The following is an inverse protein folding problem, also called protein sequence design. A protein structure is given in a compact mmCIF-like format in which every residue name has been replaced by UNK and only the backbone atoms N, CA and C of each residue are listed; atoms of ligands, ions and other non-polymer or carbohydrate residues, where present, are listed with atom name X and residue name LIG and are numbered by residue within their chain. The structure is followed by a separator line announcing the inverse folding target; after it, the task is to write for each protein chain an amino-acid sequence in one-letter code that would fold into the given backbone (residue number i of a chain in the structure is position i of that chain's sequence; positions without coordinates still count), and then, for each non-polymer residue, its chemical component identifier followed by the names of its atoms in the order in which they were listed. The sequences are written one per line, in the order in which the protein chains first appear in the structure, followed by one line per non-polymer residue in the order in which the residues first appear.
data_IF_500083594529
#
_entry.id   IF_500083594529
#
_cell.length_a   1.000
_cell.length_b   1.000
_cell.length_c   1.000
_cell.angle_alpha   90.00
_cell.angle_beta   90.00
_cell.angle_gamma   90.00
#
_symmetry.space_group_name_H-M   'P 1'
#
loop_
_entity.id
_entity.type
_entity.pdbx_description
1 polymer ?
#
# COMPACT_ATOMS: atom_id res chain seq x y z
N UNK A 1 -68.74 37.56 18.90
CA UNK A 1 -68.61 36.60 17.82
C UNK A 1 -67.66 37.42 16.94
N UNK A 2 -67.41 38.30 15.93
CA UNK A 2 -67.03 38.97 14.98
C UNK A 2 -65.54 39.24 15.28
N UNK A 3 -65.35 39.45 16.38
CA UNK A 3 -63.68 39.90 16.97
C UNK A 3 -62.79 38.67 17.13
N UNK A 4 -63.52 37.41 17.68
CA UNK A 4 -62.78 36.16 17.47
C UNK A 4 -62.28 35.48 16.61
N UNK A 5 -63.30 35.35 15.38
CA UNK A 5 -62.93 35.15 13.72
C UNK A 5 -61.68 35.54 13.27
N UNK A 6 -61.58 37.14 13.45
CA UNK A 6 -60.69 38.20 12.88
C UNK A 6 -59.27 37.40 13.20
N UNK A 7 -59.11 37.13 14.51
CA UNK A 7 -57.94 37.04 15.53
C UNK A 7 -57.34 35.82 15.24
N UNK A 8 -58.65 34.79 15.01
CA UNK A 8 -57.99 33.10 14.15
C UNK A 8 -57.90 33.17 12.95
N UNK A 9 -58.00 33.83 12.25
CA UNK A 9 -57.20 34.17 10.97
C UNK A 9 -56.24 35.16 10.75
N UNK A 10 -56.27 35.76 11.71
CA UNK A 10 -54.54 36.61 11.43
C UNK A 10 -53.45 35.71 12.13
N UNK A 11 -53.69 34.66 12.95
CA UNK A 11 -52.82 33.74 13.83
C UNK A 11 -52.33 32.51 12.68
N UNK A 12 -53.34 32.11 11.69
CA UNK A 12 -53.23 31.27 10.90
C UNK A 12 -52.41 32.04 9.69
N UNK A 13 -52.37 33.11 9.11
CA UNK A 13 -51.51 33.51 8.33
C UNK A 13 -50.55 34.01 9.04
N UNK A 14 -50.14 34.21 9.95
CA UNK A 14 -48.87 33.96 10.78
C UNK A 14 -48.31 32.93 10.60
N UNK A 15 -48.94 31.86 11.07
CA UNK A 15 -48.46 30.30 10.73
C UNK A 15 -48.09 29.84 9.51
N UNK A 16 -48.53 30.30 8.56
CA UNK A 16 -48.68 29.89 7.30
C UNK A 16 -47.17 30.62 7.05
N UNK A 17 -47.60 31.85 7.24
CA UNK A 17 -46.23 32.83 6.44
C UNK A 17 -44.67 32.26 7.32
N UNK A 18 -44.66 31.84 8.74
CA UNK A 18 -43.81 31.13 9.37
C UNK A 18 -43.28 29.67 8.48
N UNK A 19 -44.34 29.08 8.13
CA UNK A 19 -44.57 27.36 7.77
C UNK A 19 -43.63 27.80 6.17
N UNK A 20 -44.06 28.80 5.71
CA UNK A 20 -43.31 28.88 4.31
C UNK A 20 -42.13 29.65 4.59
N UNK A 21 -41.51 30.42 4.85
CA UNK A 21 -40.43 31.00 5.36
C UNK A 21 -39.77 29.78 6.20
N UNK A 22 -39.98 28.60 7.18
CA UNK A 22 -39.42 27.65 7.38
C UNK A 22 -39.14 26.76 5.85
N UNK A 23 -40.47 26.04 5.09
CA UNK A 23 -40.30 25.60 4.40
C UNK A 23 -39.29 26.14 2.91
N UNK A 24 -39.19 27.45 2.86
CA UNK A 24 -38.39 28.96 1.77
C UNK A 24 -37.09 28.30 2.59
N UNK A 25 -36.41 28.32 3.62
CA UNK A 25 -35.15 28.01 4.14
C UNK A 25 -34.68 26.97 3.94
N UNK A 26 -35.67 25.73 4.41
CA UNK A 26 -35.33 24.38 4.24
C UNK A 26 -34.54 24.49 2.63
N UNK A 27 -35.61 24.72 1.34
CA UNK A 27 -35.58 24.61 0.22
C UNK A 27 -34.00 25.22 -0.46
N UNK A 28 -34.13 26.27 0.74
CA UNK A 28 -32.35 27.10 0.00
C UNK A 28 -31.71 26.09 0.41
N UNK A 29 -31.58 25.26 1.44
CA UNK A 29 -30.02 24.52 2.54
C UNK A 29 -29.88 23.34 1.27
N UNK A 30 -30.28 22.72 0.97
CA UNK A 30 -29.76 21.19 -0.35
C UNK A 30 -29.86 21.94 -1.79
N UNK A 31 -29.03 22.93 -2.09
CA UNK A 31 -28.41 22.82 -3.39
C UNK A 31 -27.62 21.41 -3.64
N UNK A 32 -27.43 20.72 -4.48
CA UNK A 32 -26.57 19.61 -4.86
C UNK A 32 -26.25 19.99 -6.34
N UNK A 33 -25.31 19.93 -6.63
CA UNK A 33 -24.39 19.70 -7.61
C UNK A 33 -23.92 19.15 -8.41
N UNK A 34 -24.33 19.00 -9.69
CA UNK A 34 -24.22 17.87 -10.75
C UNK A 34 -22.56 17.75 -11.18
N UNK A 35 -21.70 16.62 -10.57
CA UNK A 35 -20.91 16.49 -11.58
C UNK A 35 -20.69 15.93 -13.13
N UNK A 36 -20.69 15.79 -14.08
CA UNK A 36 -20.86 14.70 -15.12
C UNK A 36 -18.78 14.69 -15.24
N UNK A 37 -18.85 13.14 -14.81
CA UNK A 37 -16.93 12.97 -15.44
C UNK A 37 -17.11 12.00 -17.07
N UNK A 38 -16.24 12.13 -18.10
CA UNK A 38 -16.54 11.64 -19.33
C UNK A 38 -15.77 10.78 -19.19
N UNK A 39 -15.89 9.44 -19.10
CA UNK A 39 -15.00 8.28 -19.12
C UNK A 39 -15.44 7.20 -20.54
N UNK A 40 -14.10 6.05 -20.97
CA UNK A 40 -13.83 5.74 -21.97
C UNK A 40 -15.73 4.96 -22.66
N UNK A 41 -15.74 5.18 -24.18
CA UNK A 41 -16.41 4.98 -25.02
C UNK A 41 -17.73 3.85 -24.43
N UNK A 42 -17.11 2.80 -23.79
CA UNK A 42 -17.67 1.57 -24.35
C UNK A 42 -19.30 1.10 -23.42
N UNK A 43 -18.83 1.73 -22.15
CA UNK A 43 -19.95 1.38 -20.69
C UNK A 43 -20.57 2.92 -20.60
N UNK A 44 -20.48 3.64 -20.72
CA UNK A 44 -21.50 5.29 -20.10
C UNK A 44 -20.64 6.37 -20.27
N UNK A 45 -21.01 7.22 -21.44
CA UNK A 45 -20.39 8.34 -21.94
C UNK A 45 -20.35 9.31 -20.96
N UNK A 46 -20.73 9.57 -19.78
CA UNK A 46 -21.24 10.12 -18.59
C UNK A 46 -21.70 9.48 -17.32
N UNK A 47 -20.59 9.76 -16.19
CA UNK A 47 -21.18 9.27 -14.92
C UNK A 47 -21.59 10.85 -13.70
N UNK A 48 -22.99 11.03 -14.06
CA UNK A 48 -22.92 12.20 -12.97
C UNK A 48 -23.07 11.92 -11.66
N UNK A 49 -22.31 12.34 -10.90
CA UNK A 49 -22.10 12.09 -9.06
C UNK A 49 -22.76 13.31 -8.43
N UNK A 50 -23.88 13.57 -7.82
CA UNK A 50 -24.02 14.23 -6.99
C UNK A 50 -23.23 15.07 -6.13
N UNK A 51 -22.96 15.81 -6.04
CA UNK A 51 -21.89 16.33 -4.73
C UNK A 51 -22.64 17.45 -3.56
N UNK A 52 -22.51 17.52 -2.97
CA UNK A 52 -22.58 18.51 -1.88
C UNK A 52 -21.75 19.61 -2.15
N UNK A 53 -22.72 21.08 -2.77
CA UNK A 53 -21.45 22.12 -2.85
C UNK A 53 -21.11 22.60 -1.77
N UNK A 54 -21.06 22.15 -0.41
CA UNK A 54 -19.84 22.34 0.77
C UNK A 54 -18.99 21.37 0.22
N UNK A 55 -19.06 20.55 0.27
CA UNK A 55 -17.37 19.54 -0.58
C UNK A 55 -16.52 20.46 -1.51
N UNK A 56 -17.76 20.72 -2.80
CA UNK A 56 -16.80 20.91 -3.90
C UNK A 56 -15.85 22.61 -3.20
N UNK A 57 -16.22 23.24 -2.57
CA UNK A 57 -16.05 24.41 -2.25
C UNK A 57 -14.88 24.58 -1.14
N UNK A 58 -14.75 23.11 -0.23
CA UNK A 58 -13.28 22.40 0.47
C UNK A 58 -11.76 22.38 -0.61
N UNK A 59 -11.22 22.73 -0.09
CA UNK A 59 -9.39 22.51 -0.31
C UNK A 59 -8.76 21.42 -0.65
N UNK A 60 -8.67 21.40 -1.76
CA UNK A 60 -7.93 20.21 -2.25
C UNK A 60 -6.65 19.92 -1.65
N UNK A 61 -6.46 18.63 -0.81
CA UNK A 61 -4.89 18.40 -0.38
C UNK A 61 -4.67 17.28 -1.29
N UNK A 62 -3.20 17.52 -1.75
CA UNK A 62 -2.28 16.50 -2.33
C UNK A 62 -1.39 16.14 -0.92
N UNK A 63 -1.83 14.82 -0.57
CA UNK A 63 -0.86 14.31 0.24
C UNK A 63 0.26 13.62 -0.33
N UNK A 64 1.52 14.13 -0.14
CA UNK A 64 2.44 13.39 -0.64
C UNK A 64 3.28 12.11 0.62
N UNK A 65 4.29 11.84 0.08
CA UNK A 65 4.85 10.51 1.10
C UNK A 65 6.52 10.33 0.62
N UNK A 66 7.28 10.16 1.52
CA UNK A 66 8.41 9.33 1.14
C UNK A 66 9.03 8.33 2.36
N UNK A 67 9.43 7.32 1.87
CA UNK A 67 10.22 6.70 3.14
C UNK A 67 11.65 6.30 3.08
N UNK A 68 12.07 6.17 4.61
CA UNK A 68 14.04 6.03 4.58
C UNK A 68 14.22 5.14 3.30
N UNK A 69 15.32 5.77 2.47
CA UNK A 69 16.21 5.11 1.27
C UNK A 69 16.71 3.94 1.79
N UNK A 70 16.91 3.68 3.08
CA UNK A 70 17.11 1.66 3.42
C UNK A 70 15.99 1.17 3.26
N UNK A 71 15.06 1.47 3.11
CA UNK A 71 13.97 0.21 3.39
C UNK A 71 13.54 -0.20 1.96
N UNK A 72 13.11 -1.55 1.79
CA UNK A 72 13.21 -2.22 0.69
C UNK A 72 11.91 -1.92 0.16
N UNK A 73 11.55 -2.46 -0.68
CA UNK A 73 10.01 -2.88 -1.72
C UNK A 73 9.03 -2.90 -0.77
N UNK A 74 8.87 -4.01 0.03
CA UNK A 74 7.88 -5.00 0.66
C UNK A 74 7.51 -3.62 1.80
N UNK A 75 8.41 -3.13 3.05
CA UNK A 75 7.97 -2.24 3.44
C UNK A 75 7.58 -1.15 3.23
N UNK A 76 7.82 -0.54 1.89
CA UNK A 76 7.09 0.42 1.55
C UNK A 76 5.49 0.49 1.17
N UNK A 77 5.87 -1.38 0.73
CA UNK A 77 4.03 -1.14 0.72
C UNK A 77 3.43 -1.38 1.73
N UNK A 78 3.94 -1.72 2.91
CA UNK A 78 3.14 -1.77 4.04
C UNK A 78 2.98 0.09 4.63
N UNK A 79 3.91 0.37 4.11
CA UNK A 79 3.48 1.62 4.58
C UNK A 79 2.77 2.35 3.88
N UNK A 80 2.60 1.99 2.37
CA UNK A 80 1.32 2.46 1.94
C UNK A 80 0.17 2.41 2.13
N UNK A 81 0.18 1.19 2.70
CA UNK A 81 -1.79 0.69 3.69
C UNK A 81 -1.53 1.82 4.68
N UNK A 82 -0.42 2.48 5.26
CA UNK A 82 -0.68 2.93 6.54
C UNK A 82 -1.28 4.50 6.03
N UNK A 83 -0.57 5.15 4.81
CA UNK A 83 -0.75 6.51 4.05
C UNK A 83 -2.23 6.04 3.68
N UNK A 84 -2.33 5.13 3.23
CA UNK A 84 -3.83 5.05 2.41
C UNK A 84 -5.26 4.81 3.25
N UNK A 85 -5.02 3.99 4.00
CA UNK A 85 -5.90 4.23 5.67
C UNK A 85 -6.26 5.69 6.30
N UNK A 86 -5.16 6.41 6.22
CA UNK A 86 -5.15 7.62 6.78
C UNK A 86 -5.96 8.34 5.83
N UNK A 87 -5.57 8.46 4.68
CA UNK A 87 -6.21 9.22 3.66
C UNK A 87 -7.88 9.39 3.54
N UNK A 88 -8.22 7.94 3.40
CA UNK A 88 -9.29 7.45 3.62
C UNK A 88 -10.21 7.77 5.23
N UNK A 89 -9.58 7.88 5.99
CA UNK A 89 -9.70 8.49 7.04
C UNK A 89 -10.02 9.91 7.45
N UNK A 90 -9.06 10.99 6.25
CA UNK A 90 -8.68 12.14 6.61
C UNK A 90 -9.81 12.76 5.86
N UNK A 91 -10.61 12.31 4.36
CA UNK A 91 -11.47 12.44 3.82
C UNK A 91 -12.82 12.80 4.48
N UNK A 92 -13.05 11.47 5.91
CA UNK A 92 -14.30 12.51 6.67
C UNK A 92 -14.23 13.44 7.02
N UNK A 93 -13.05 14.25 7.51
CA UNK A 93 -12.74 14.98 8.22
C UNK A 93 -13.26 16.80 7.31
N UNK A 94 -13.51 17.44 7.97
CA UNK A 94 -13.76 18.88 7.43
C UNK A 94 -12.43 19.35 6.88
N UNK A 95 -12.50 20.03 5.74
CA UNK A 95 -11.61 21.00 4.98
C UNK A 95 -11.04 20.08 4.94
N UNK A 96 -11.21 18.38 4.15
CA UNK A 96 -9.81 17.27 3.42
C UNK A 96 -11.06 16.74 2.89
N UNK A 97 -11.85 16.49 2.54
CA UNK A 97 -12.92 15.72 2.24
C UNK A 97 -12.21 15.55 0.45
N UNK A 98 -11.78 16.68 -0.03
CA UNK A 98 -10.84 16.17 -1.34
C UNK A 98 -9.45 15.88 -1.26
N UNK A 99 -8.99 15.48 -0.11
CA UNK A 99 -7.90 14.94 -0.12
C UNK A 99 -7.30 13.54 -0.95
N UNK A 100 -6.11 13.40 -1.48
CA UNK A 100 -5.65 12.77 -2.31
C UNK A 100 -4.07 12.12 -2.09
N UNK A 101 -3.88 10.90 -1.83
CA UNK A 101 -3.22 10.32 -1.85
C UNK A 101 -1.87 10.18 -3.23
N UNK A 102 -0.45 10.91 -3.46
CA UNK A 102 0.15 10.78 -4.25
C UNK A 102 1.25 10.14 -4.09
N UNK A 103 1.09 8.80 -5.01
CA UNK A 103 2.28 7.84 -4.71
C UNK A 103 3.26 7.95 -4.72
N UNK A 104 4.74 7.69 -4.12
CA UNK A 104 5.93 8.19 -4.42
C UNK A 104 6.43 7.08 -5.42
N UNK A 105 7.17 7.70 -5.96
CA UNK A 105 8.19 6.63 -7.49
C UNK A 105 8.81 6.04 -7.10
N UNK A 106 9.30 4.46 -7.49
CA UNK A 106 9.87 3.67 -7.01
C UNK A 106 11.22 4.37 -7.51
N UNK A 107 12.40 4.41 -6.87
CA UNK A 107 13.69 4.91 -7.31
C UNK A 107 14.62 3.98 -5.71
N UNK A 108 15.84 3.70 -6.31
CA UNK A 108 17.22 3.75 -5.64
C UNK A 108 17.13 2.36 -4.61
N UNK A 109 16.15 1.46 -4.74
CA UNK A 109 15.90 0.64 -3.69
C UNK A 109 17.56 -0.33 -3.20
N UNK A 110 17.43 -0.42 -1.98
CA UNK A 110 18.60 -1.27 -1.71
C UNK A 110 18.94 -2.69 -1.86
N UNK A 111 17.50 -3.69 -2.54
CA UNK A 111 18.04 -4.83 -2.93
C UNK A 111 17.98 -4.99 -4.87
N UNK A 112 17.62 -4.18 -5.50
CA UNK A 112 17.56 -3.39 -6.74
C UNK A 112 19.08 -3.73 -7.08
N UNK A 113 19.43 -4.90 -7.77
CA UNK A 113 20.84 -5.32 -8.20
C UNK A 113 21.24 -5.16 -9.48
N UNK A 114 20.33 -4.68 -10.56
CA UNK A 114 20.45 -4.73 -11.95
C UNK A 114 21.20 -3.25 -11.82
N UNK A 115 22.43 -3.43 -12.63
CA UNK A 115 23.16 -1.77 -12.70
C UNK A 115 23.06 -1.14 -14.10
N UNK A 116 22.89 -2.57 -15.05
CA UNK A 116 22.76 -2.25 -16.47
C UNK A 116 21.06 -1.93 -16.33
N UNK A 117 19.82 -1.59 -16.25
CA UNK A 117 18.61 -1.04 -16.41
C UNK A 117 18.47 -0.52 -15.52
N UNK A 118 18.10 0.57 -16.11
CA UNK A 118 17.72 1.81 -15.45
C UNK A 118 16.42 1.81 -14.69
N UNK A 119 16.06 1.80 -12.89
CA UNK A 119 15.62 1.55 -12.18
C UNK A 119 15.10 2.69 -11.73
N UNK A 120 15.57 4.18 -11.83
CA UNK A 120 14.75 5.20 -11.04
C UNK A 120 13.38 6.05 -11.90
N UNK A 121 12.35 6.56 -10.47
CA UNK A 121 11.54 7.13 -10.82
C UNK A 121 10.61 5.87 -11.30
N UNK A 122 10.14 5.15 -11.14
CA UNK A 122 9.24 4.18 -11.70
C UNK A 122 8.00 4.30 -11.11
N UNK A 123 6.81 4.23 -11.73
CA UNK A 123 5.54 4.56 -11.24
C UNK A 123 5.16 3.34 -10.94
N UNK A 124 3.60 3.56 -10.18
CA UNK A 124 2.87 2.35 -9.28
C UNK A 124 2.14 1.46 -10.53
N UNK A 125 1.98 2.41 -11.30
CA UNK A 125 1.52 1.53 -12.38
C UNK A 125 1.65 0.85 -13.80
N UNK A 126 3.72 0.60 -13.02
CA UNK A 126 3.99 -0.12 -13.52
C UNK A 126 4.28 -1.89 -12.67
N UNK A 127 3.92 -1.78 -11.57
CA UNK A 127 3.70 -2.68 -10.52
C UNK A 127 2.44 -3.13 -10.15
N UNK A 128 1.62 -1.83 -9.90
CA UNK A 128 0.08 -2.14 -9.62
C UNK A 128 -0.86 -1.71 -10.25
N UNK A 129 -2.33 -2.28 -10.33
CA UNK A 129 -3.13 -1.90 -10.78
C UNK A 129 -3.83 -0.57 -10.10
N UNK A 130 -3.76 0.38 -10.59
CA UNK A 130 -4.27 2.12 -9.78
C UNK A 130 -5.71 2.23 -9.81
N UNK A 131 -6.61 1.21 -10.84
CA UNK A 131 -8.12 1.46 -10.60
C UNK A 131 -8.35 0.45 -9.67
N UNK A 132 -7.78 -0.56 -9.13
CA UNK A 132 -7.84 -1.42 -7.62
C UNK A 132 -7.95 -0.74 -6.85
N UNK A 133 -6.49 0.06 -6.38
CA UNK A 133 -6.09 0.72 -5.45
C UNK A 133 -7.23 2.35 -5.43
N UNK A 134 -7.94 2.61 -6.28
CA UNK A 134 -8.79 3.95 -6.68
C UNK A 134 -10.27 3.34 -5.87
N UNK A 135 -10.51 1.84 -6.00
CA UNK A 135 -11.36 1.38 -5.17
C UNK A 135 -12.19 2.00 -3.34
N UNK A 136 -10.34 1.71 -3.05
CA UNK A 136 -10.31 1.88 -1.54
C UNK A 136 -10.33 3.03 -1.17
N UNK A 137 -9.35 4.41 -1.42
CA UNK A 137 -9.41 5.76 -1.42
C UNK A 137 -8.42 6.43 -2.68
N UNK A 138 -9.16 8.15 -2.56
CA UNK A 138 -8.41 8.33 -3.98
C UNK A 138 -6.93 8.61 -3.74
N UNK A 139 -6.42 7.80 -5.13
CA UNK A 139 -5.19 7.64 -5.31
C UNK A 139 -4.27 7.86 -6.61
N UNK A 140 -3.31 9.02 -6.80
CA UNK A 140 -2.93 9.12 -7.77
C UNK A 140 -1.41 8.58 -8.21
N UNK A 141 -0.88 8.09 -9.08
CA UNK A 141 0.53 8.27 -9.75
C UNK A 141 1.33 9.66 -9.98
N UNK A 142 2.23 9.44 -9.52
CA UNK A 142 3.72 10.23 -9.41
C UNK A 142 2.99 11.31 -11.26
N UNK A 143 3.17 11.25 -12.35
CA UNK A 143 2.65 11.56 -13.56
C UNK A 143 1.29 12.00 -13.37
N UNK A 144 0.18 11.47 -13.06
CA UNK A 144 -0.78 11.76 -12.40
C UNK A 144 -1.03 12.90 -11.74
N UNK A 145 -0.32 13.21 -10.83
CA UNK A 145 -0.16 14.22 -10.23
C UNK A 145 0.96 15.81 -10.84
N UNK A 146 1.70 15.42 -11.53
CA UNK A 146 2.22 16.64 -12.49
C UNK A 146 1.14 17.31 -13.63
N UNK A 147 0.47 16.20 -14.05
CA UNK A 147 -0.22 16.90 -14.85
C UNK A 147 -1.79 17.45 -13.88
N UNK A 148 -1.96 16.12 -12.74
CA UNK A 148 -2.94 18.05 -12.13
C UNK A 148 -2.28 19.38 -11.24
N UNK A 149 -0.75 19.10 -11.66
CA UNK A 149 -0.47 20.45 -11.27
C UNK A 149 -0.11 21.55 -12.33
N UNK A 150 0.52 21.09 -13.36
CA UNK A 150 0.66 21.71 -14.69
C UNK A 150 -1.03 22.23 -15.12
N UNK A 151 -1.86 21.68 -14.77
CA UNK A 151 -3.60 22.02 -15.01
C UNK A 151 -3.53 23.32 -14.09
N UNK A 152 -3.14 23.30 -13.03
CA UNK A 152 -3.42 24.67 -11.91
C UNK A 152 -2.57 25.60 -12.47
N UNK A 153 -1.44 25.41 -12.54
CA UNK A 153 -0.53 25.95 -12.43
C UNK A 153 0.56 26.85 -14.14
N UNK A 154 0.36 25.93 -14.83
CA UNK A 154 0.90 26.29 -16.15
C UNK A 154 1.61 24.99 -16.24
N UNK A 155 2.35 25.18 -17.43
CA UNK A 155 3.72 24.53 -17.77
C UNK A 155 4.92 25.04 -17.27
N UNK A 156 5.95 23.84 -17.04
CA UNK A 156 7.42 24.31 -16.68
C UNK A 156 7.53 25.38 -15.23
N UNK A 157 6.16 25.17 -14.79
CA UNK A 157 6.61 25.50 -13.21
C UNK A 157 6.80 24.89 -12.35
N UNK A 158 8.06 25.02 -11.66
CA UNK A 158 8.09 24.21 -10.48
C UNK A 158 7.32 23.71 -9.68
N UNK A 159 7.46 22.35 -8.73
CA UNK A 159 6.52 22.17 -7.73
C UNK A 159 6.56 22.56 -6.28
N UNK A 160 5.95 23.63 -6.11
CA UNK A 160 5.94 24.01 -4.60
C UNK A 160 5.40 23.45 -3.49
N UNK A 161 5.89 22.89 -2.85
CA UNK A 161 5.27 21.88 -1.40
C UNK A 161 5.29 23.25 -0.91
N UNK A 162 3.98 23.29 -0.15
CA UNK A 162 2.96 24.30 1.33
C UNK A 162 4.11 23.61 2.20
N UNK A 163 4.14 22.30 2.74
CA UNK A 163 4.15 22.18 3.80
C UNK A 163 5.29 20.51 3.51
N UNK A 164 6.74 20.38 4.34
CA UNK A 164 7.20 19.27 4.17
C UNK A 164 7.59 19.14 5.54
N UNK A 165 6.98 17.65 6.38
CA UNK A 165 7.33 17.32 7.63
C UNK A 165 8.71 16.18 7.63
N UNK A 166 9.55 16.35 8.37
CA UNK A 166 10.24 15.26 8.35
C UNK A 166 10.96 14.72 9.68
N UNK A 167 10.01 13.53 9.20
CA UNK A 167 9.55 12.53 10.74
C UNK A 167 10.89 11.96 11.31
N UNK A 168 11.16 11.68 12.69
CA UNK A 168 12.28 10.90 13.50
C UNK A 168 11.70 10.55 15.06
N UNK A 169 12.17 9.72 15.19
CA UNK A 169 11.81 8.86 16.44
C UNK A 169 12.03 9.90 17.33
N UNK A 170 11.40 9.90 18.63
CA UNK A 170 12.06 9.84 20.21
C UNK A 170 13.45 9.26 20.70
N UNK A 171 13.62 9.78 21.20
CA UNK A 171 15.18 9.11 21.72
C UNK A 171 14.88 7.96 22.98
N UNK A 172 13.45 8.66 23.19
CA UNK A 172 13.13 7.64 24.40
C UNK A 172 11.68 7.50 23.87
N UNK A 173 10.90 6.07 23.05
CA UNK A 173 9.41 5.91 22.83
C UNK A 173 9.15 5.22 24.30
N UNK A 174 9.44 4.99 25.11
CA UNK A 174 8.64 4.04 26.05
C UNK A 174 8.89 5.07 27.49
N UNK A 175 8.10 6.11 28.00
CA UNK A 175 8.51 7.00 29.00
C UNK A 175 7.86 6.27 30.34
N UNK A 176 8.37 5.69 30.98
CA UNK A 176 7.34 5.24 32.49
C UNK A 176 6.93 3.78 31.89
N UNK A 177 7.73 3.34 30.52
CA UNK A 177 7.27 2.07 30.23
C UNK A 177 5.45 2.00 29.30
N UNK A 178 5.46 3.85 28.87
CA UNK A 178 3.95 3.91 29.02
C UNK A 178 4.31 4.51 27.04
N UNK A 179 3.79 4.19 25.86
CA UNK A 179 3.79 4.63 24.63
C UNK A 179 2.63 5.18 24.22
N UNK A 180 3.02 6.68 23.99
CA UNK A 180 1.67 7.36 23.79
C UNK A 180 1.70 8.51 22.62
N UNK A 181 0.81 8.18 21.92
CA UNK A 181 0.78 8.89 20.39
C UNK A 181 1.21 10.89 20.85
N UNK A 182 2.45 11.25 19.90
CA UNK A 182 2.81 12.77 20.66
C UNK A 182 4.03 12.71 19.43
N UNK A 183 3.87 14.09 18.81
CA UNK A 183 4.83 14.90 18.25
C UNK A 183 5.59 15.70 18.60
N UNK A 184 6.72 16.18 18.40
CA UNK A 184 7.07 17.68 19.14
C UNK A 184 8.30 18.15 17.84
N UNK A 185 8.00 19.38 17.30
CA UNK A 185 8.97 20.20 17.01
C UNK A 185 10.64 20.17 17.35
N UNK A 186 11.09 19.65 16.47
CA UNK A 186 12.85 19.41 16.56
C UNK A 186 13.83 20.42 15.42
N UNK A 187 14.59 20.91 16.27
CA UNK A 187 16.08 21.60 15.08
C UNK A 187 16.40 21.00 13.70
N UNK A 188 15.78 21.14 12.15
CA UNK A 188 16.62 20.63 11.45
C UNK A 188 17.70 20.40 11.73
N UNK A 189 18.75 19.87 10.86
CA UNK A 189 19.99 19.48 11.27
C UNK A 189 21.05 20.93 10.04
N UNK A 190 21.52 21.67 10.35
CA UNK A 190 22.17 22.33 9.21
C UNK A 190 22.79 21.96 8.32
N UNK A 191 23.45 20.33 8.36
CA UNK A 191 23.83 20.04 7.03
C UNK A 191 22.59 19.22 5.96
N UNK A 192 21.63 20.05 6.10
CA UNK A 192 20.85 19.82 4.92
C UNK A 192 19.69 21.21 4.25
N UNK A 193 20.21 22.10 5.01
CA UNK A 193 19.92 23.24 4.96
C UNK A 193 20.41 23.95 3.47
N UNK A 194 21.28 23.22 2.75
CA UNK A 194 22.06 23.65 1.71
C UNK A 194 22.12 22.62 0.30
N UNK A 195 21.77 21.93 0.73
CA UNK A 195 21.61 20.63 -0.41
C UNK A 195 20.07 20.50 -1.24
N UNK A 196 20.16 20.76 -2.27
CA UNK A 196 19.00 20.95 -3.10
C UNK A 196 18.47 19.26 -2.92
N UNK A 197 17.65 19.27 -2.31
CA UNK A 197 16.78 18.11 -1.58
C UNK A 197 15.85 17.99 -2.96
N UNK A 198 16.69 16.86 -3.83
CA UNK A 198 15.86 16.36 -5.16
C UNK A 198 14.97 15.27 -4.11
N UNK A 199 13.65 15.58 -3.79
CA UNK A 199 12.30 15.20 -3.50
C UNK A 199 12.25 14.10 -4.71
N UNK A 200 12.60 13.06 -4.55
CA UNK A 200 11.73 11.50 -5.44
C UNK A 200 12.30 11.43 -6.70
N UNK A 201 13.83 11.99 -6.31
CA UNK A 201 15.06 12.15 -7.66
C UNK A 201 14.85 13.33 -8.63
N UNK A 202 13.55 13.96 -8.28
CA UNK A 202 13.14 15.36 -9.35
C UNK A 202 14.12 16.52 -8.82
N UNK A 203 14.25 17.29 -9.94
CA UNK A 203 14.92 18.57 -9.29
C UNK A 203 14.23 19.75 -9.80
N UNK A 204 12.71 19.36 -9.52
CA UNK A 204 11.84 20.57 -10.07
C UNK A 204 10.91 20.44 -8.69
N UNK A 205 11.09 19.55 -7.58
CA UNK A 205 10.91 20.13 -6.25
C UNK A 205 11.45 20.88 -5.58
N UNK A 206 10.35 22.01 -5.14
CA UNK A 206 11.00 22.53 -3.80
C UNK A 206 9.69 22.62 -2.99
N UNK A 207 10.53 23.35 -1.47
CA UNK A 207 9.18 23.40 0.13
C UNK A 207 9.39 25.07 0.17
N UNK A 208 7.82 25.65 0.59
CA UNK A 208 8.25 26.68 1.20
C UNK A 208 7.76 26.44 2.53
N UNK A 209 7.78 25.34 3.32
CA UNK A 209 8.31 25.32 5.10
C UNK A 209 8.72 24.08 5.15
N UNK A 210 9.27 23.74 5.72
CA UNK A 210 9.86 22.75 5.92
C UNK A 210 10.19 22.59 7.41
N UNK A 211 9.78 21.54 8.33
CA UNK A 211 9.50 21.22 9.74
C UNK A 211 10.27 19.88 9.87
N UNK A 212 11.04 19.76 11.21
CA UNK A 212 11.61 18.37 11.42
C UNK A 212 10.74 18.25 12.88
N UNK A 213 10.37 17.10 12.78
CA UNK A 213 9.39 16.78 14.02
C UNK A 213 10.11 15.14 14.65
N UNK A 214 9.89 15.05 16.10
CA UNK A 214 9.80 14.02 16.60
C UNK A 214 8.71 13.40 16.29
N UNK A 215 8.35 12.16 16.13
CA UNK A 215 6.89 11.59 16.21
C UNK A 215 6.54 10.45 16.88
N UNK A 216 5.89 10.04 17.39
CA UNK A 216 5.81 8.53 17.61
C UNK A 216 3.87 8.89 17.56
N UNK A 217 3.50 7.39 17.00
CA UNK A 217 2.13 7.19 17.26
C UNK A 217 1.69 6.89 15.79
N UNK A 218 0.27 6.61 15.94
CA UNK A 218 -0.36 5.91 14.52
C UNK A 218 -0.50 6.88 13.49
N UNK A 219 -1.42 6.85 12.29
CA UNK A 219 -1.48 7.32 11.31
C UNK A 219 -2.14 8.22 11.22
N UNK A 220 -3.49 8.17 12.12
CA UNK A 220 -4.65 8.75 12.75
C UNK A 220 -3.93 10.35 13.54
N UNK A 221 -2.89 10.38 14.06
CA UNK A 221 -1.83 11.27 14.73
C UNK A 221 -1.38 12.27 13.84
N UNK A 222 -1.53 11.89 12.33
CA UNK A 222 -0.89 12.72 11.47
C UNK A 222 -1.94 13.82 10.79
N UNK A 223 -3.42 13.89 11.40
CA UNK A 223 -4.27 14.97 11.03
C UNK A 223 -4.39 15.47 11.87
N UNK A 224 -3.86 15.22 13.79
CA UNK A 224 -3.73 16.25 14.16
C UNK A 224 -2.43 17.23 13.75
N UNK A 225 -1.27 16.77 13.60
CA UNK A 225 -0.12 17.67 12.80
C UNK A 225 -0.88 18.45 11.67
N UNK A 226 -1.15 17.80 10.59
CA UNK A 226 -1.58 18.75 9.65
C UNK A 226 -2.82 19.77 10.35
N UNK A 227 -3.47 19.42 11.51
CA UNK A 227 -4.36 20.53 11.67
C UNK A 227 -3.67 21.52 12.20
N UNK A 228 -2.83 21.43 13.10
CA UNK A 228 -1.68 22.08 13.79
C UNK A 228 -1.09 23.27 12.96
N UNK A 229 -0.77 22.65 12.16
CA UNK A 229 0.21 23.54 11.28
C UNK A 229 -0.49 24.41 10.04
N UNK A 230 -1.92 24.04 10.50
CA UNK A 230 -3.12 24.57 9.05
C UNK A 230 -2.33 26.24 8.89
N UNK A 231 -2.48 26.71 8.08
CA UNK A 231 -1.83 28.30 7.47
C UNK A 231 -4.10 28.06 7.57
N UNK A 232 -4.21 29.40 8.01
CA UNK A 232 -5.23 30.24 7.77
C UNK A 232 -5.42 30.76 5.91
N UNK A 233 -6.48 30.33 5.34
CA UNK A 233 -6.32 30.46 4.25
C UNK A 233 -6.48 32.33 3.78
N UNK A 234 -5.59 32.82 2.85
CA UNK A 234 -5.51 34.01 3.25
C UNK A 234 -5.62 34.50 1.86
N UNK A 235 -6.96 35.06 1.93
CA UNK A 235 -8.03 35.70 0.37
C UNK A 235 -8.64 34.49 -0.08
N UNK A 236 -8.97 34.51 -1.56
CA UNK A 236 -9.52 33.01 -2.44
C UNK A 236 -8.45 31.96 -2.52
N UNK A 237 -7.49 32.82 -2.47
CA UNK A 237 -5.95 31.72 -3.14
C UNK A 237 -5.40 30.91 -2.08
N UNK A 238 -5.83 30.12 -2.12
CA UNK A 238 -5.23 28.55 -2.40
C UNK A 238 -7.08 27.44 -1.85
N UNK A 239 -7.78 27.23 -2.84
CA UNK A 239 -8.49 25.82 -2.90
C UNK A 239 -7.50 24.59 -3.13
N UNK A 240 -5.99 24.57 -2.76
CA UNK A 240 -5.25 23.43 -3.06
C UNK A 240 -4.21 23.88 -2.30
N UNK A 241 -3.49 22.37 -1.63
CA UNK A 241 -3.09 22.71 -0.23
C UNK A 241 -1.77 21.08 -1.32
N UNK A 242 -0.38 21.69 -0.86
CA UNK A 242 0.53 20.58 -1.05
C UNK A 242 1.32 19.87 0.03
N UNK A 243 0.96 18.65 0.70
CA UNK A 243 2.25 18.32 2.03
C UNK A 243 2.99 16.79 1.68
N UNK A 244 3.87 17.32 1.83
CA UNK A 244 5.01 16.43 1.77
C UNK A 244 5.47 15.00 3.49
N UNK A 245 5.04 14.02 3.70
CA UNK A 245 5.42 13.39 4.98
C UNK A 245 7.01 12.59 4.58
N UNK A 246 7.91 13.18 5.05
CA UNK A 246 9.36 12.25 4.72
C UNK A 246 9.40 11.17 5.81
N UNK A 247 10.31 10.49 5.90
CA UNK A 247 10.31 9.09 6.48
C UNK A 247 9.08 8.66 7.47
N UNK A 248 8.11 8.74 6.37
CA UNK A 248 6.53 7.91 6.94
C UNK A 248 6.63 6.18 7.44
N UNK A 249 8.08 5.51 7.45
CA UNK A 249 7.91 4.22 7.79
C UNK A 249 7.78 4.57 9.32
N UNK A 250 8.17 5.92 10.24
CA UNK A 250 7.92 5.91 11.66
C UNK A 250 6.41 6.04 12.23
N UNK A 251 5.72 6.56 10.88
CA UNK A 251 4.07 6.21 11.51
C UNK A 251 3.57 4.73 11.55
N UNK A 252 2.67 4.70 12.29
CA UNK A 252 2.18 3.43 12.60
C UNK A 252 0.57 3.09 12.31
N UNK A 253 0.97 1.76 12.14
CA UNK A 253 -0.82 1.38 11.39
C UNK A 253 -1.56 2.05 12.67
N UNK A 254 -2.90 2.69 12.60
CA UNK A 254 -4.16 2.66 13.80
C UNK A 254 -4.26 1.45 14.29
N UNK A 255 -5.01 0.75 13.51
CA UNK A 255 -5.45 -0.88 13.87
C UNK A 255 -5.02 -1.81 13.15
N UNK A 256 -3.84 -2.56 13.63
CA UNK A 256 -2.73 -3.67 12.29
C UNK A 256 -4.01 -4.78 12.54
N UNK A 257 -4.11 -5.12 11.21
CA UNK A 257 -5.00 -6.11 10.66
C UNK A 257 -6.17 -6.00 10.77
N UNK A 258 -6.80 -4.84 11.19
CA UNK A 258 -8.32 -4.75 11.20
C UNK A 258 -9.15 -4.64 9.53
N UNK A 259 -9.97 -4.37 9.40
CA UNK A 259 -11.30 -4.15 8.01
C UNK A 259 -10.18 -3.58 7.16
N UNK A 260 -9.91 -2.09 7.67
CA UNK A 260 -9.36 -1.23 6.87
C UNK A 260 -7.82 -1.77 6.44
N UNK A 261 -6.81 -2.16 7.17
CA UNK A 261 -5.86 -2.98 6.95
C UNK A 261 -5.86 -3.84 5.72
N UNK A 262 -7.24 -4.64 5.95
CA UNK A 262 -7.23 -5.96 4.73
C UNK A 262 -7.68 -5.23 3.17
N UNK A 263 -8.68 -4.40 3.45
CA UNK A 263 -9.14 -3.43 2.46
C UNK A 263 -8.24 -2.46 1.59
N UNK A 264 -7.28 -2.17 2.30
CA UNK A 264 -6.01 -1.15 1.75
C UNK A 264 -5.46 -2.11 1.40
N UNK A 265 -4.76 -3.60 1.30
CA UNK A 265 -4.22 -4.31 1.30
C UNK A 265 -4.54 -5.47 0.01
N UNK A 266 -6.07 -5.79 -0.05
CA UNK A 266 -6.67 -6.22 -1.44
C UNK A 266 -6.74 -5.61 -2.21
N UNK A 267 -6.72 -4.12 -2.29
CA UNK A 267 -6.64 -3.36 -3.23
C UNK A 267 -5.10 -3.16 -4.04
N UNK A 268 -4.12 -3.45 -3.49
CA UNK A 268 -3.15 -3.04 -4.02
C UNK A 268 -2.88 -4.89 -5.02
N UNK A 269 -3.97 -4.76 -5.63
CA UNK A 269 -3.63 -5.74 -7.12
C UNK A 269 -2.72 -5.97 -7.93
N UNK A 270 -1.22 -6.39 -8.67
CA UNK A 270 -0.61 -6.43 -9.29
C UNK A 270 -1.28 -6.80 -11.10
N UNK A 271 -0.36 -5.52 -11.64
CA UNK A 271 -0.81 -5.58 -12.56
C UNK A 271 -0.96 -6.50 -13.89
N UNK A 272 -1.63 -6.90 -14.64
CA UNK A 272 -2.04 -7.91 -15.77
C UNK A 272 -0.66 -8.15 -16.45
N UNK A 273 -0.17 -7.55 -16.81
CA UNK A 273 0.97 -7.97 -17.38
C UNK A 273 2.07 -9.06 -16.49
N UNK A 274 2.29 -8.67 -15.42
CA UNK A 274 2.71 -9.27 -14.26
C UNK A 274 2.05 -10.38 -13.61
N UNK A 275 0.97 -10.68 -13.79
CA UNK A 275 0.04 -11.77 -13.53
C UNK A 275 0.25 -12.58 -14.27
N UNK A 276 0.68 -12.52 -15.95
CA UNK A 276 -0.02 -12.97 -17.28
C UNK A 276 1.97 -13.84 -16.90
N UNK A 277 2.94 -13.05 -17.46
CA UNK A 277 4.03 -13.51 -16.63
C UNK A 277 4.09 -15.01 -15.73
N UNK A 278 3.53 -14.54 -14.62
CA UNK A 278 3.81 -15.35 -13.48
C UNK A 278 2.69 -16.56 -13.67
N UNK A 279 1.69 -16.35 -14.87
CA UNK A 279 0.60 -17.36 -14.67
C UNK A 279 1.37 -18.72 -15.69
N UNK A 280 2.03 -18.02 -16.66
CA UNK A 280 2.73 -18.31 -18.09
C UNK A 280 3.70 -19.26 -17.27
N UNK A 281 4.55 -18.73 -16.23
CA UNK A 281 5.84 -19.71 -15.63
C UNK A 281 5.24 -20.81 -14.91
N UNK A 282 4.24 -20.50 -13.90
CA UNK A 282 3.45 -21.50 -13.54
C UNK A 282 2.80 -22.84 -14.43
N UNK A 283 2.36 -22.43 -15.75
CA UNK A 283 1.57 -23.70 -16.29
C UNK A 283 2.58 -24.28 -17.19
N UNK A 284 3.66 -23.45 -17.40
CA UNK A 284 4.96 -24.28 -17.96
C UNK A 284 5.71 -25.02 -17.42
N UNK A 285 6.32 -24.12 -16.15
CA UNK A 285 7.23 -25.13 -14.82
C UNK A 285 6.46 -25.14 -13.97
N UNK A 286 5.47 -25.88 -13.78
CA UNK A 286 4.91 -26.40 -12.12
C UNK A 286 3.64 -26.80 -12.99
N UNK A 287 3.05 -26.96 -14.19
CA UNK A 287 1.94 -27.72 -14.16
C UNK A 287 1.53 -27.08 -12.67
N UNK A 288 0.52 -25.59 -12.98
CA UNK A 288 -0.22 -24.88 -11.84
C UNK A 288 -1.01 -24.11 -12.56
N UNK A 289 -2.26 -23.97 -12.61
CA UNK A 289 -2.92 -22.55 -13.26
C UNK A 289 -4.38 -22.57 -12.00
N UNK A 290 -5.06 -21.62 -12.47
CA UNK A 290 -6.16 -21.01 -11.39
C UNK A 290 -7.23 -21.94 -11.10
N UNK A 291 -7.78 -21.94 -12.33
CA UNK A 291 -8.99 -22.92 -12.40
C UNK A 291 -8.35 -24.64 -11.36
N UNK A 292 -7.69 -25.13 -11.86
CA UNK A 292 -7.34 -26.40 -11.65
C UNK A 292 -6.67 -26.21 -9.57
N UNK A 293 -5.75 -25.43 -9.00
CA UNK A 293 -5.76 -24.62 -8.21
C UNK A 293 -6.69 -24.24 -6.71
N UNK A 294 -7.81 -24.16 -7.64
CA UNK A 294 -8.82 -22.83 -7.02
C UNK A 294 -8.62 -21.76 -6.60
N UNK A 295 -7.59 -20.69 -7.18
CA UNK A 295 -7.17 -19.90 -6.88
C UNK A 295 -7.66 -18.54 -7.60
N UNK A 296 -8.69 -18.88 -8.28
CA UNK A 296 -9.44 -17.57 -9.23
C UNK A 296 -9.43 -16.39 -8.19
N UNK A 297 -9.26 -15.61 -8.41
CA UNK A 297 -9.44 -14.25 -7.93
C UNK A 297 -10.79 -13.76 -8.74
N UNK A 298 -11.23 -13.36 -8.15
CA UNK A 298 -12.63 -12.04 -8.69
C UNK A 298 -11.86 -11.15 -9.14
N UNK A 299 -12.49 -10.23 -10.43
CA UNK A 299 -12.02 -9.48 -11.20
C UNK A 299 -12.12 -7.76 -10.21
N UNK A 300 -13.37 -7.63 -9.65
CA UNK A 300 -13.23 -6.51 -8.43
C UNK A 300 -12.75 -7.33 -7.04
N UNK A 301 -11.82 -6.62 -6.34
CA UNK A 301 -11.22 -6.92 -5.15
C UNK A 301 -12.54 -6.98 -3.92
N UNK A 302 -13.13 -5.95 -4.24
CA UNK A 302 -14.17 -5.07 -3.28
C UNK A 302 -15.21 -6.57 -3.32
N UNK A 303 -15.26 -7.49 -4.23
CA UNK A 303 -16.72 -8.43 -4.48
C UNK A 303 -15.93 -10.13 -3.64
N UNK A 304 -14.92 -9.60 -3.48
CA UNK A 304 -14.12 -11.05 -2.34
C UNK A 304 -14.81 -11.05 -1.09
N UNK A 305 -14.86 -12.39 -0.53
CA UNK A 305 -15.70 -12.86 0.36
C UNK A 305 -15.02 -13.60 1.15
N UNK A 306 -15.43 -13.85 2.63
CA UNK A 306 -14.29 -14.79 3.57
C UNK A 306 -14.84 -16.31 2.82
N UNK A 307 -13.55 -16.74 2.01
CA UNK A 307 -13.51 -18.25 1.54
C UNK A 307 -12.26 -18.76 2.04
N UNK A 308 -12.52 -19.46 3.38
CA UNK A 308 -11.66 -20.56 4.06
C UNK A 308 -11.41 -21.48 3.85
N UNK A 309 -10.24 -22.31 2.92
CA UNK A 309 -10.39 -23.59 2.64
C UNK A 309 -10.67 -23.88 1.50
N UNK A 310 -11.17 -23.31 0.27
CA UNK A 310 -11.46 -23.17 -1.00
C UNK A 310 -9.88 -23.11 -2.11
N UNK A 311 -9.13 -22.56 -1.73
CA UNK A 311 -7.90 -22.82 -2.41
C UNK A 311 -7.17 -23.94 -1.89
N UNK A 312 -6.65 -24.72 -2.94
CA UNK A 312 -5.69 -25.84 -3.53
C UNK A 312 -4.37 -25.58 -3.65
N UNK A 313 -4.37 -24.59 -4.33
CA UNK A 313 -2.44 -24.40 -5.25
C UNK A 313 -2.31 -25.68 -5.90
N UNK A 314 -1.36 -24.87 -6.43
CA UNK A 314 -0.49 -25.87 -7.30
C UNK A 314 0.32 -27.09 -7.14
N UNK A 315 0.56 -28.41 -7.47
CA UNK A 315 1.81 -29.43 -7.06
C UNK A 315 2.67 -29.34 -6.92
N UNK A 316 3.24 -27.99 -5.68
CA UNK A 316 4.74 -27.94 -5.63
C UNK A 316 4.50 -26.88 -4.65
N UNK A 317 5.88 -27.18 -3.66
CA UNK A 317 5.71 -26.31 -2.38
C UNK A 317 6.50 -24.48 -3.40
N UNK A 318 6.47 -24.05 -2.23
CA UNK A 318 7.26 -22.59 -2.46
C UNK A 318 7.83 -22.57 -1.32
N UNK A 319 9.13 -22.44 -1.20
CA UNK A 319 10.10 -22.14 -0.30
C UNK A 319 10.69 -20.35 -0.64
N UNK A 320 10.18 -19.61 0.36
CA UNK A 320 10.74 -18.06 0.15
C UNK A 320 12.05 -18.11 1.54
N UNK A 321 13.85 -18.16 0.88
CA UNK A 321 14.83 -18.09 1.46
C UNK A 321 15.11 -17.14 1.33
N UNK A 322 15.07 -16.00 2.48
CA UNK A 322 16.36 -14.34 2.72
C UNK A 322 17.20 -14.62 3.39
N UNK A 323 18.20 -14.47 1.99
CA UNK A 323 19.56 -14.46 3.10
C UNK A 323 20.37 -13.35 3.04
N UNK A 324 20.76 -12.47 1.52
CA UNK A 324 22.05 -11.65 1.64
C UNK A 324 22.57 -10.31 3.08
N UNK A 325 21.62 -9.33 3.70
CA UNK A 325 22.11 -9.08 5.06
C UNK A 325 21.41 -9.57 5.74
N UNK A 326 20.15 -10.62 5.55
CA UNK A 326 19.52 -11.73 6.92
C UNK A 326 20.67 -12.20 7.40
N UNK A 327 22.30 -12.84 6.78
CA UNK A 327 23.11 -13.64 7.52
C UNK A 327 24.18 -12.70 8.25
N UNK A 328 23.70 -11.28 7.93
CA UNK A 328 24.42 -10.43 9.25
C UNK A 328 23.66 -9.87 10.24
N UNK A 329 22.71 -9.45 9.78
CA UNK A 329 21.77 -9.10 10.54
C UNK A 329 20.27 -9.32 11.24
N UNK A 330 20.44 -11.12 10.97
CA UNK A 330 19.84 -11.94 11.82
C UNK A 330 20.19 -13.46 11.46
N UNK A 331 21.29 -13.22 11.90
CA UNK A 331 21.89 -14.73 11.86
C UNK A 331 20.91 -15.85 13.00
N UNK A 332 20.86 -15.30 13.93
CA UNK A 332 20.38 -16.21 14.99
C UNK A 332 19.25 -17.19 14.34
N UNK A 333 18.27 -15.97 13.68
CA UNK A 333 16.99 -16.86 12.93
C UNK A 333 17.54 -17.58 11.85
N UNK A 334 18.26 -17.34 10.57
CA UNK A 334 18.45 -16.83 9.50
C UNK A 334 19.24 -18.65 9.08
N UNK A 335 18.24 -19.88 8.96
CA UNK A 335 19.09 -21.10 8.04
C UNK A 335 20.51 -21.15 7.51
N UNK A 336 21.09 -22.17 7.56
CA UNK A 336 21.96 -22.39 6.80
C UNK A 336 21.10 -23.04 5.00
N UNK A 337 22.32 -22.92 3.92
CA UNK A 337 21.66 -23.37 3.07
C UNK A 337 21.22 -24.84 3.41
N UNK A 338 21.65 -25.64 3.56
CA UNK A 338 21.92 -27.08 4.35
C UNK A 338 20.58 -27.37 4.84
N UNK A 339 20.53 -26.55 5.84
CA UNK A 339 19.40 -26.77 7.24
C UNK A 339 17.72 -26.46 6.09
N UNK A 340 17.90 -25.46 5.49
CA UNK A 340 17.16 -24.75 4.34
C UNK A 340 16.33 -26.21 3.72
N UNK A 341 16.95 -26.93 2.87
CA UNK A 341 17.50 -27.73 1.97
C UNK A 341 16.55 -28.73 2.99
N UNK A 342 16.67 -29.41 3.88
CA UNK A 342 16.77 -30.49 5.11
C UNK A 342 15.29 -30.35 4.92
N UNK A 343 14.60 -28.99 5.60
CA UNK A 343 13.75 -28.61 5.93
C UNK A 343 12.33 -29.06 4.59
N UNK A 344 13.13 -27.83 3.97
CA UNK A 344 12.21 -28.18 2.35
C UNK A 344 11.92 -30.17 1.80
N UNK A 345 13.09 -30.30 2.10
CA UNK A 345 12.96 -31.67 1.69
C UNK A 345 11.95 -33.06 2.72
N UNK A 346 11.55 -32.58 3.80
CA UNK A 346 10.87 -33.08 4.92
C UNK A 346 9.41 -32.82 4.35
N UNK A 347 9.24 -31.56 3.91
CA UNK A 347 8.17 -31.30 3.55
C UNK A 347 7.57 -31.83 2.19
N UNK A 348 8.53 -31.92 1.24
CA UNK A 348 8.26 -32.20 0.08
C UNK A 348 7.83 -33.82 0.22
N UNK A 349 7.95 -34.64 1.57
CA UNK A 349 7.87 -35.83 1.02
C UNK A 349 6.68 -36.46 1.99
N UNK A 350 6.66 -35.04 3.14
CA UNK A 350 5.22 -35.22 4.01
C UNK A 350 4.10 -35.05 3.15
N UNK A 351 4.28 -34.28 1.82
CA UNK A 351 3.04 -33.60 1.60
C UNK A 351 2.80 -34.50 -0.38
N UNK A 352 3.98 -35.53 -0.37
CA UNK A 352 4.09 -36.31 -1.62
C UNK A 352 4.38 -35.30 -2.58
N UNK A 353 5.17 -34.36 -2.55
CA UNK A 353 5.15 -33.25 -4.28
C UNK A 353 6.73 -33.44 -4.22
N UNK A 354 6.96 -33.61 -5.56
CA UNK A 354 8.26 -33.62 -6.57
C UNK A 354 8.68 -32.24 -6.44
N UNK A 355 8.28 -31.13 -6.37
CA UNK A 355 8.57 -29.66 -7.13
C UNK A 355 8.37 -29.13 -5.82
N UNK A 356 9.69 -28.27 -5.68
CA UNK A 356 9.79 -26.81 -5.20
C UNK A 356 10.13 -25.93 -6.03
N UNK A 357 9.36 -24.56 -5.95
CA UNK A 357 9.88 -23.31 -6.77
C UNK A 357 10.74 -22.43 -5.14
N UNK A 358 11.47 -22.00 -5.38
CA UNK A 358 12.37 -21.09 -4.73
C UNK A 358 12.40 -20.10 -5.14
N UNK A 359 12.06 -19.28 -4.44
CA UNK A 359 12.19 -17.36 -4.16
C UNK A 359 13.32 -17.11 -3.15
N UNK A 360 14.57 -17.09 -3.80
CA UNK A 360 15.58 -16.30 -3.14
C UNK A 360 16.53 -14.81 -3.33
N UNK A 361 17.05 -14.47 -2.84
CA UNK A 361 18.07 -13.59 -2.61
C UNK A 361 19.72 -14.19 -2.78
N UNK A 362 19.78 -15.48 -2.82
CA UNK A 362 21.01 -15.97 -2.93
C UNK A 362 21.94 -15.81 -3.99
N UNK A 363 23.33 -16.11 -3.64
CA UNK A 363 24.33 -16.11 -5.01
C UNK A 363 23.81 -17.45 -5.57
N UNK A 364 24.51 -17.47 -6.68
CA UNK A 364 24.49 -18.56 -7.41
C UNK A 364 24.99 -19.93 -7.29
N UNK A 365 26.17 -20.15 -6.23
CA UNK A 365 27.07 -20.88 -5.22
C UNK A 365 25.86 -21.32 -4.24
N UNK A 366 25.16 -20.70 -3.63
CA UNK A 366 23.99 -20.89 -2.54
C UNK A 366 23.17 -21.67 -3.00
N UNK A 367 22.40 -21.22 -4.21
CA UNK A 367 21.53 -21.76 -5.24
C UNK A 367 21.54 -23.03 -5.68
N UNK A 368 22.79 -23.51 -6.26
CA UNK A 368 24.03 -24.21 -6.35
C UNK A 368 24.01 -25.70 -5.50
N UNK A 369 24.46 -25.08 -4.35
CA UNK A 369 24.76 -25.77 -2.66
C UNK A 369 23.19 -26.53 -2.56
N UNK A 370 21.62 -25.77 -3.09
CA UNK A 370 20.24 -25.56 -2.49
C UNK A 370 20.08 -27.13 -3.69
N UNK A 371 20.29 -26.70 -4.73
CA UNK A 371 19.82 -28.11 -5.92
C UNK A 371 20.60 -29.36 -5.21
N UNK A 372 21.73 -29.03 -4.96
CA UNK A 372 22.93 -30.47 -4.45
C UNK A 372 22.36 -31.10 -3.27
N UNK A 373 21.71 -30.36 -2.17
CA UNK A 373 20.82 -31.02 -1.16
C UNK A 373 19.47 -31.66 -1.60
N UNK A 374 18.89 -31.26 -2.76
CA UNK A 374 17.37 -31.72 -2.70
C UNK A 374 17.76 -32.36 -4.38
N UNK A 375 18.66 -33.32 -4.63
CA UNK A 375 19.17 -33.74 -5.87
C UNK A 375 17.98 -34.46 -6.26
N UNK A 376 16.67 -35.57 -5.43
CA UNK A 376 15.59 -36.39 -5.75
C UNK A 376 14.14 -35.25 -6.05
N UNK A 377 14.41 -33.92 -5.95
CA UNK A 377 13.22 -33.43 -5.98
C UNK A 377 13.91 -32.53 -7.65
N UNK A 378 12.60 -31.78 -7.91
CA UNK A 378 12.36 -30.68 -8.62
C UNK A 378 12.98 -29.22 -8.76
N UNK A 379 13.68 -28.53 -8.47
CA UNK A 379 14.07 -27.59 -7.71
C UNK A 379 14.28 -26.35 -8.60
N UNK A 380 13.18 -25.25 -9.05
CA UNK A 380 12.62 -24.27 -9.83
C UNK A 380 13.10 -23.20 -9.44
N UNK A 381 13.23 -21.83 -10.36
CA UNK A 381 13.44 -20.77 -9.82
C UNK A 381 12.88 -20.02 -11.09
N UNK A 382 12.26 -19.07 -10.75
CA UNK A 382 11.81 -17.62 -11.80
C UNK A 382 13.31 -17.22 -12.79
N UNK A 383 13.73 -16.90 -13.50
CA UNK A 383 14.75 -16.39 -14.43
C UNK A 383 14.36 -15.45 -15.59
N UNK A 384 13.55 -14.52 -15.71
CA UNK A 384 13.55 -14.08 -17.26
C UNK A 384 13.99 -14.49 -17.97
N UNK A 385 13.17 -14.85 -19.34
CA UNK A 385 13.71 -15.66 -20.50
C UNK A 385 14.73 -14.73 -21.51
N UNK A 386 14.27 -13.60 -21.25
CA UNK A 386 15.20 -13.01 -22.05
C UNK A 386 16.13 -11.30 -21.24
N UNK A 387 16.65 -11.04 -22.10
CA UNK A 387 16.98 -9.62 -21.36
C UNK A 387 15.91 -8.22 -21.62
N UNK A 388 15.18 -8.53 -22.28
CA UNK A 388 14.15 -7.54 -22.82
C UNK A 388 13.10 -7.59 -21.63
N UNK A 389 12.54 -9.18 -21.29
CA UNK A 389 11.79 -9.56 -20.23
C UNK A 389 12.12 -8.94 -19.35
N UNK A 390 13.50 -9.13 -18.59
CA UNK A 390 14.35 -8.65 -17.29
C UNK A 390 14.20 -7.02 -17.44
N UNK A 391 14.30 -6.37 -18.76
CA UNK A 391 14.78 -4.65 -18.82
C UNK A 391 12.88 -4.08 -18.35
N UNK A 392 12.07 -5.00 -19.19
CA UNK A 392 10.28 -4.51 -18.93
C UNK A 392 9.84 -5.22 -17.23
N UNK A 393 10.62 -6.23 -16.38
CA UNK A 393 10.02 -6.26 -15.39
C UNK A 393 10.70 -5.89 -14.28
N UNK A 394 11.76 -4.90 -14.69
CA UNK A 394 12.88 -4.71 -13.14
C UNK A 394 12.75 -5.21 -12.34
N UNK A 395 13.85 -5.33 -11.17
CA UNK A 395 13.87 -6.05 -10.14
C UNK A 395 12.77 -6.30 -9.09
N UNK A 396 11.65 -5.31 -9.34
CA UNK A 396 10.29 -5.19 -8.65
C UNK A 396 9.78 -6.14 -9.30
N UNK A 397 9.44 -5.99 -10.35
CA UNK A 397 8.45 -6.91 -11.25
C UNK A 397 9.01 -8.88 -11.09
N UNK A 398 10.10 -8.91 -11.29
CA UNK A 398 10.51 -9.94 -10.86
C UNK A 398 10.69 -11.01 -9.21
N UNK A 399 10.43 -9.81 -8.60
CA UNK A 399 10.39 -9.92 -7.09
C UNK A 399 8.49 -10.16 -7.08
N UNK A 400 7.47 -9.48 -7.68
CA UNK A 400 5.79 -10.22 -7.84
C UNK A 400 6.09 -11.03 -8.45
N UNK A 401 6.43 -11.57 -9.46
CA UNK A 401 6.36 -12.48 -9.78
C UNK A 401 7.01 -13.90 -8.96
N UNK A 402 7.79 -13.65 -8.57
CA UNK A 402 8.47 -14.76 -7.73
C UNK A 402 7.43 -14.70 -6.04
N UNK A 403 6.51 -13.36 -6.03
CA UNK A 403 5.30 -13.42 -4.84
C UNK A 403 4.37 -14.46 -5.03
N UNK A 404 3.97 -13.90 -6.65
CA UNK A 404 3.06 -14.46 -6.85
C UNK A 404 2.71 -16.51 -7.27
N UNK A 405 3.77 -16.60 -7.94
CA UNK A 405 4.42 -18.18 -7.85
C UNK A 405 3.97 -18.73 -6.72
N UNK A 406 5.08 -17.99 -5.46
CA UNK A 406 5.05 -19.20 -3.96
C UNK A 406 3.32 -18.27 -3.27
N UNK A 407 2.56 -17.79 -3.48
CA UNK A 407 1.27 -17.21 -3.08
C UNK A 407 0.67 -18.62 -3.66
N UNK A 408 0.76 -19.19 -4.92
CA UNK A 408 0.02 -19.85 -5.49
C UNK A 408 0.03 -21.53 -5.45
N UNK A 409 1.56 -21.69 -4.24
CA UNK A 409 1.57 -23.14 -3.69
C UNK A 409 0.89 -24.06 -3.60
N UNK A 410 0.96 -25.14 -3.23
CA UNK A 410 0.15 -26.30 -2.21
C UNK A 410 0.13 -25.72 -1.02
N UNK A 411 2.24 -25.21 -0.80
CA UNK A 411 2.35 -25.11 0.88
C UNK A 411 3.53 -24.06 0.84
N UNK A 412 3.46 -23.38 1.38
CA UNK A 412 4.28 -22.09 1.62
C UNK A 412 5.38 -22.38 2.96
N UNK A 413 6.37 -22.20 2.66
CA UNK A 413 7.30 -22.14 4.03
C UNK A 413 7.94 -20.61 3.66
N UNK A 414 8.03 -19.82 4.60
CA UNK A 414 9.05 -18.28 4.18
C UNK A 414 10.22 -18.02 5.42
N UNK A 415 10.83 -16.90 5.50
CA UNK A 415 11.59 -16.85 6.20
C UNK A 415 11.35 -15.72 7.60
N UNK A 416 11.91 -16.21 8.47
CA UNK A 416 11.47 -15.29 9.84
C UNK A 416 11.80 -14.21 9.69
N UNK A 417 10.63 -12.85 9.86
CA UNK A 417 10.39 -11.57 9.83
C UNK A 417 10.79 -10.78 8.77
N UNK A 418 10.86 -11.54 7.55
CA UNK A 418 11.19 -11.11 6.02
C UNK A 418 9.36 -10.33 5.18
N UNK A 419 9.54 -8.99 5.45
CA UNK A 419 8.76 -8.51 4.67
C UNK A 419 8.10 -8.98 3.05
N UNK A 420 9.10 -9.64 2.85
CA UNK A 420 8.90 -10.20 1.66
C UNK A 420 7.78 -12.14 1.73
N UNK A 421 8.46 -11.95 2.87
CA UNK A 421 7.31 -13.57 3.40
C UNK A 421 6.18 -13.18 3.74
N UNK A 422 5.66 -11.76 4.30
CA UNK A 422 4.49 -11.50 4.71
C UNK A 422 3.55 -11.17 3.67
N UNK A 423 4.29 -10.24 2.39
CA UNK A 423 3.48 -10.02 1.26
C UNK A 423 3.13 -11.41 0.76
N UNK A 424 3.91 -12.39 0.84
CA UNK A 424 3.41 -13.75 0.18
C UNK A 424 2.09 -14.29 1.07
N UNK A 425 2.50 -14.47 2.49
CA UNK A 425 1.73 -14.79 3.36
C UNK A 425 -0.18 -14.25 3.55
N UNK A 426 -0.12 -12.44 3.16
CA UNK A 426 -1.33 -11.76 2.71
C UNK A 426 -1.99 -11.63 1.58
N UNK A 427 -1.25 -12.35 0.21
CA UNK A 427 -1.73 -12.67 -1.08
C UNK A 427 -2.50 -14.18 -0.59
N UNK A 428 -2.30 -15.12 -0.17
CA UNK A 428 -2.07 -16.35 0.36
C UNK A 428 -3.47 -16.58 1.49
N UNK A 429 -3.46 -15.57 2.36
CA UNK A 429 -4.61 -15.39 3.00
C UNK A 429 -6.10 -14.50 2.08
N UNK A 430 -5.57 -14.05 0.99
CA UNK A 430 -6.75 -13.22 0.39
C UNK A 430 -7.09 -14.60 -0.75
N UNK A 431 -5.97 -15.29 -1.00
CA UNK A 431 -6.85 -16.37 -1.97
C UNK A 431 -7.42 -17.54 -1.19
N UNK A 432 -7.31 -17.23 0.22
CA UNK A 432 -8.71 -18.49 0.79
C UNK A 432 -7.65 -19.43 1.20
N UNK A 433 -6.21 -19.49 0.93
CA UNK A 433 -5.80 -21.01 1.54
C UNK A 433 -5.75 -21.10 2.60
N UNK A 434 -5.65 -22.32 3.91
CA UNK A 434 -5.38 -22.57 5.05
C UNK A 434 -4.35 -21.92 5.68
N UNK A 435 -4.48 -22.08 6.99
CA UNK A 435 -3.56 -21.30 7.73
C UNK A 435 -2.23 -21.85 7.44
N UNK A 436 -2.69 -22.88 8.45
CA UNK A 436 -1.87 -24.33 8.31
C UNK A 436 -0.16 -24.44 7.30
N UNK A 437 -1.03 -24.48 5.87
CA UNK A 437 -0.52 -23.99 4.66
C UNK A 437 0.29 -22.64 4.27
N UNK A 438 0.07 -21.92 5.01
CA UNK A 438 0.53 -20.34 5.07
C UNK A 438 1.32 -20.27 5.53
N UNK A 439 1.41 -20.35 6.50
CA UNK A 439 1.97 -19.34 7.77
C UNK A 439 3.21 -19.88 8.54
N UNK A 440 3.98 -20.68 7.56
CA UNK A 440 5.08 -21.76 7.62
C UNK A 440 6.48 -20.79 7.73
N UNK A 441 7.13 -20.85 8.55
CA UNK A 441 9.10 -20.07 8.74
C UNK A 441 9.82 -21.26 9.20
N UNK A 442 10.78 -21.22 8.16
CA UNK A 442 12.02 -21.33 8.46
C UNK A 442 12.57 -21.46 9.44
N UNK A 443 13.08 -22.40 10.40
CA UNK A 443 13.94 -22.14 11.98
C UNK A 443 15.68 -22.65 11.41
N UNK A 444 16.36 -22.00 12.35
CA UNK A 444 17.68 -21.87 11.88
C UNK A 444 18.04 -23.40 11.68
N UNK A 445 17.70 -24.26 12.47
CA UNK A 445 18.17 -25.93 12.47
C UNK A 445 17.02 -26.77 12.20
N UNK A 446 17.27 -27.75 11.00
CA UNK A 446 15.89 -28.47 10.89
C UNK A 446 15.67 -29.12 11.94
N UNK A 447 16.69 -29.68 12.82
CA UNK A 447 15.96 -30.29 14.19
C UNK A 447 15.12 -29.06 15.46
N UNK A 448 15.02 -27.83 14.92
CA UNK A 448 14.38 -27.41 15.86
C UNK A 448 13.47 -27.52 15.73
N UNK A 449 12.23 -28.03 16.15
CA UNK A 449 11.13 -28.17 16.58
C UNK A 449 9.93 -27.22 16.80
N UNK A 450 10.39 -26.09 17.63
CA UNK A 450 9.67 -25.03 18.11
C UNK A 450 11.12 -23.69 18.01
N UNK A 451 11.08 -23.51 17.40
CA UNK A 451 12.04 -22.05 16.77
C UNK A 451 10.50 -20.97 17.14
N UNK A 452 11.36 -19.58 16.73
CA UNK A 452 10.59 -18.27 16.19
C UNK A 452 9.85 -18.49 15.33
N UNK A 453 8.62 -18.35 15.29
CA UNK A 453 7.72 -18.09 13.89
C UNK A 453 7.21 -16.99 14.02
N UNK A 454 6.94 -16.32 12.86
CA UNK A 454 6.42 -15.40 12.24
C UNK A 454 4.85 -15.55 12.58
N UNK A 455 4.28 -13.93 13.12
CA UNK A 455 3.11 -14.03 13.64
C UNK A 455 1.94 -14.37 12.82
N UNK A 456 0.70 -14.93 12.68
CA UNK A 456 -0.76 -15.02 12.58
C UNK A 456 -1.42 -14.07 12.13
N UNK A 457 -1.20 -13.05 11.64
CA UNK A 457 -2.32 -12.16 11.21
C UNK A 457 -3.69 -12.81 9.98
N UNK A 458 -4.26 -13.12 10.47
CA UNK A 458 -5.54 -13.64 9.39
C UNK A 458 -6.45 -12.78 8.98
N UNK A 459 -6.84 -12.61 7.52
CA UNK A 459 -7.71 -11.84 6.85
C UNK A 459 -8.82 -11.77 7.47
N UNK A 460 -9.48 -10.30 7.29
CA UNK A 460 -10.92 -9.56 8.35
C UNK A 460 -11.55 -8.78 7.01
N UNK A 461 -12.68 -9.31 7.44
CA UNK A 461 -13.54 -8.78 5.72
C UNK A 461 -14.47 -7.99 6.06
N UNK A 462 -15.17 -7.92 7.86
CA UNK A 462 -16.10 -7.11 8.38
C UNK A 462 -15.72 -6.60 9.70
#
# INVERSE_FOLDING_TARGET
MKLLSQRLILMNRVFHSLLLLAISQIVHTSHIREICEKRDIFFEPFRCQLRDPDVLDEPVTYLLYDVNPSEGFNLRRDVYIRMAVFVKYLRTQRGYRRARLVLPPWSNLVHWRSSNIDQTQLLWSHFFDLRSMRLYTDVLDMDEFFNAYTRLHGSDVPVMLDEVYKLKHFENMFENGVFVDKFEEHVCPKSQDTLAVAFFGYANFSAQDFTCLHFQGSAMLLHRLLDTYRRPAIGAARHVRYVLVLNAEIVLHDLWGNVDYWAARRSMRFTGELVEVAARFRSEFLNSSDRPDRTVRLARWTDERPQRGGARGGDYLCAHIRRADFLYGRDKTTPTVQSAALQIRAKLLELGLKTVFVASDCTRMEFYNLKNYLKRFRVVRFVPESYEQRYELKDGGIAIVDQIVCSHARYFIGTYESTFTYRIYEEREILGFPKDLTFNTFCKSEKDANCEKNTVWPIVYH
#
